data_IF_700479669478
#
_entry.id   IF_700479669478
#
_cell.length_a   1.000
_cell.length_b   1.000
_cell.length_c   1.000
_cell.angle_alpha   90.00
_cell.angle_beta   90.00
_cell.angle_gamma   90.00
#
_symmetry.space_group_name_H-M   'P 1'
#
loop_
_entity.id
_entity.type
_entity.pdbx_description
1 polymer ?
#
# COMPACT_ATOMS: atom_id res chain seq x y z
N UNK A 1 -13.79 -4.36 -18.73
CA UNK A 1 -14.88 -4.29 -17.99
C UNK A 1 -14.74 -4.13 -16.70
N UNK A 2 -14.61 -2.82 -16.26
CA UNK A 2 -14.20 -2.16 -15.01
C UNK A 2 -15.36 -2.99 -13.66
N UNK A 3 -15.07 -3.76 -13.10
CA UNK A 3 -16.05 -4.26 -11.48
C UNK A 3 -15.86 -2.63 -10.99
N UNK A 4 -17.08 -2.76 -11.04
CA UNK A 4 -17.65 -1.69 -9.82
C UNK A 4 -17.64 -1.57 -8.45
N UNK A 5 -15.92 -1.66 -7.82
CA UNK A 5 -15.93 -1.78 -6.53
C UNK A 5 -16.58 -1.17 -5.49
N UNK A 6 -17.41 -2.08 -4.59
CA UNK A 6 -18.66 -1.25 -3.70
C UNK A 6 -17.50 -0.06 -3.10
N UNK A 7 -17.61 1.06 -2.20
CA UNK A 7 -17.62 1.98 -2.02
C UNK A 7 -17.11 1.39 -0.46
N UNK A 8 -15.66 1.41 -0.24
CA UNK A 8 -15.03 0.85 1.03
C UNK A 8 -15.78 1.66 2.44
N UNK A 9 -15.83 0.68 3.43
CA UNK A 9 -16.62 1.63 4.14
C UNK A 9 -15.77 2.34 5.29
N UNK A 10 -15.82 3.59 5.72
CA UNK A 10 -14.78 4.34 5.91
C UNK A 10 -15.76 5.19 7.27
N UNK A 11 -15.26 5.80 8.53
CA UNK A 11 -16.30 6.96 9.33
C UNK A 11 -14.81 7.89 9.82
N UNK A 12 -15.10 9.28 9.38
CA UNK A 12 -14.18 10.47 9.94
C UNK A 12 -12.40 10.26 8.89
N UNK A 13 -12.34 9.41 7.89
CA UNK A 13 -11.47 8.81 6.97
C UNK A 13 -11.61 9.18 5.58
N UNK A 14 -10.88 9.26 4.84
CA UNK A 14 -10.66 9.59 3.34
C UNK A 14 -9.40 8.68 3.29
N UNK A 15 -9.63 7.90 1.55
CA UNK A 15 -8.60 7.24 1.13
C UNK A 15 -7.81 8.16 0.59
N UNK A 16 -6.71 8.26 0.66
CA UNK A 16 -5.89 8.97 0.10
C UNK A 16 -5.19 8.23 -1.28
N UNK A 17 -4.56 6.99 -1.08
CA UNK A 17 -4.20 6.44 -2.14
C UNK A 17 -4.10 4.38 -2.15
N UNK A 18 -4.18 3.69 -2.84
CA UNK A 18 -4.20 2.40 -2.98
C UNK A 18 -3.16 2.26 -3.36
N UNK A 19 -2.33 0.86 -2.84
CA UNK A 19 -1.25 -0.15 -4.31
C UNK A 19 -1.98 -1.72 -3.92
N UNK A 20 -2.06 -1.92 -5.10
CA UNK A 20 -2.41 -3.70 -5.15
C UNK A 20 -0.89 -4.38 -5.34
N UNK A 21 -0.31 -4.63 -4.17
CA UNK A 21 0.87 -5.51 -3.85
C UNK A 21 0.09 -6.70 -3.09
N UNK A 22 1.33 -7.83 -3.25
CA UNK A 22 1.24 -9.13 -2.54
C UNK A 22 0.86 -8.58 -0.99
N UNK A 23 0.08 -9.28 0.16
CA UNK A 23 -0.19 -9.14 1.06
C UNK A 23 1.18 -8.87 2.16
N UNK A 24 1.25 -7.94 3.15
CA UNK A 24 2.18 -7.63 4.23
C UNK A 24 1.65 -7.78 5.28
N UNK A 25 2.62 -8.96 5.98
CA UNK A 25 2.62 -9.55 7.30
C UNK A 25 3.42 -8.08 8.65
N UNK A 26 4.27 -7.17 7.49
CA UNK A 26 4.28 -6.19 8.73
C UNK A 26 4.89 -4.99 7.40
N UNK A 27 4.16 -3.59 8.29
CA UNK A 27 4.89 -2.47 7.47
C UNK A 27 5.80 -1.61 8.32
N UNK A 28 6.52 -0.92 8.40
CA UNK A 28 7.50 -0.02 8.72
C UNK A 28 7.74 1.20 7.91
N UNK A 29 7.66 2.11 8.53
CA UNK A 29 7.94 4.09 7.17
C UNK A 29 9.30 4.51 7.87
N UNK A 30 10.21 4.16 7.28
CA UNK A 30 11.79 5.00 7.85
C UNK A 30 11.30 6.54 6.42
N UNK A 31 12.32 7.74 6.90
CA UNK A 31 12.55 8.72 5.63
C UNK A 31 11.57 8.79 4.27
N UNK A 32 10.30 8.89 4.53
CA UNK A 32 9.68 8.55 3.71
C UNK A 32 9.30 7.74 2.56
N UNK A 33 10.01 5.87 2.98
CA UNK A 33 9.87 4.90 2.28
C UNK A 33 9.09 3.82 3.33
N UNK A 34 8.26 3.38 2.83
CA UNK A 34 7.45 2.23 3.58
C UNK A 34 7.99 1.18 3.13
N UNK A 35 8.16 -0.11 4.20
CA UNK A 35 8.57 -1.14 3.40
C UNK A 35 7.53 -2.46 4.25
N UNK A 36 7.29 -2.57 2.85
CA UNK A 36 5.98 -4.11 3.22
C UNK A 36 6.89 -5.40 3.29
N UNK A 37 7.09 -6.10 4.62
CA UNK A 37 7.48 -7.68 4.26
C UNK A 37 6.23 -8.45 3.75
N UNK A 38 6.56 -8.90 2.66
CA UNK A 38 5.27 -10.13 2.86
C UNK A 38 5.49 -11.18 3.19
N UNK A 39 4.44 -12.20 3.73
CA UNK A 39 3.72 -13.03 4.69
C UNK A 39 4.61 -14.43 3.63
N UNK A 40 4.36 -14.35 2.05
CA UNK A 40 4.86 -16.03 1.43
C UNK A 40 6.23 -15.70 0.34
N UNK A 41 6.99 -16.85 0.74
CA UNK A 41 8.17 -16.35 -0.72
C UNK A 41 7.14 -16.38 -1.81
N UNK A 42 7.86 -16.18 -3.13
CA UNK A 42 9.13 -15.26 -2.99
C UNK A 42 9.09 -14.02 -3.07
N UNK A 43 7.82 -13.55 -2.73
CA UNK A 43 7.88 -11.87 -2.77
C UNK A 43 8.80 -10.88 -2.04
N UNK A 44 9.52 -11.08 -0.99
CA UNK A 44 10.10 -10.56 -0.14
C UNK A 44 9.70 -9.33 0.51
N UNK A 45 10.62 -8.57 0.10
CA UNK A 45 10.24 -6.83 0.86
C UNK A 45 9.76 -5.80 -0.38
N UNK A 46 8.54 -5.32 -0.44
CA UNK A 46 8.42 -4.00 -1.36
C UNK A 46 8.87 -2.47 -0.62
N UNK A 47 9.35 -2.31 -1.16
CA UNK A 47 9.62 -0.92 -0.76
C UNK A 47 9.17 0.36 -1.77
N UNK A 48 8.26 0.92 -0.85
CA UNK A 48 7.30 1.87 -1.66
C UNK A 48 7.87 3.76 -1.31
N UNK A 49 8.12 4.41 -1.87
CA UNK A 49 8.30 6.06 -1.82
C UNK A 49 6.81 6.55 -1.45
N UNK A 50 6.50 6.71 -0.26
CA UNK A 50 5.29 7.75 0.07
C UNK A 50 5.56 8.90 0.87
N UNK A 51 6.75 9.68 0.11
CA UNK A 51 6.92 11.18 0.30
C UNK A 51 5.82 11.93 -0.14
N UNK A 52 4.63 11.81 -0.97
CA UNK A 52 3.53 11.92 -1.80
C UNK A 52 3.11 10.89 -1.68
N UNK A 53 1.79 10.95 -0.56
CA UNK A 53 0.93 10.38 -0.37
C UNK A 53 -0.63 9.91 -0.75
N UNK A 54 -0.61 10.92 -1.37
CA UNK A 54 -0.94 10.97 -3.22
C UNK A 54 -1.17 10.45 -4.55
N UNK A 55 0.18 10.20 -4.32
CA UNK A 55 0.73 9.32 -5.40
C UNK A 55 2.66 8.03 -4.82
N UNK A 56 1.96 7.27 -4.45
CA UNK A 56 3.53 6.47 -3.53
C UNK A 56 3.95 5.76 -4.86
N UNK A 57 4.78 5.50 -4.53
CA UNK A 57 5.70 5.45 -5.98
C UNK A 57 6.70 3.35 -5.52
N UNK A 58 6.27 2.10 -5.90
CA UNK A 58 6.63 1.35 -5.52
C UNK A 58 8.19 1.57 -6.58
N UNK A 59 9.34 1.35 -5.71
CA UNK A 59 10.98 1.08 -6.18
C UNK A 59 11.28 -0.44 -6.34
#
# INVERSE_FOLDING_TARGET
MTAKHASPVSRNISLVARLDIPGGGQVTVQNGLAFVGHMDAPHGTTIIDVKDPANPKIL
#
